data_IF_994700540461
#
_entry.id   IF_994700540461
#
_cell.length_a   1.000
_cell.length_b   1.000
_cell.length_c   1.000
_cell.angle_alpha   90.00
_cell.angle_beta   90.00
_cell.angle_gamma   90.00
#
_symmetry.space_group_name_H-M   'P 1'
#
loop_
_entity.id
_entity.type
_entity.pdbx_description
1 polymer ?
#
# COMPACT_ATOMS: atom_id res chain seq x y z
N UNK A 1 -0.80 -28.82 -12.70
CA UNK A 1 0.66 -28.38 -13.22
C UNK A 1 1.34 -29.41 -14.54
N UNK A 2 1.56 -28.94 -15.35
CA UNK A 2 2.35 -29.83 -16.49
C UNK A 2 4.07 -30.48 -16.21
N UNK A 3 3.73 -31.81 -15.53
CA UNK A 3 5.25 -32.07 -15.58
C UNK A 3 5.82 -32.47 -16.70
N UNK A 4 7.24 -31.81 -17.14
CA UNK A 4 7.70 -32.37 -18.04
C UNK A 4 8.53 -33.83 -17.99
N UNK A 5 8.74 -34.43 -19.48
CA UNK A 5 9.32 -36.04 -19.50
C UNK A 5 10.73 -35.90 -18.62
N UNK A 6 11.19 -35.21 -17.65
CA UNK A 6 12.37 -35.48 -17.02
C UNK A 6 11.86 -35.23 -15.92
N UNK A 7 10.81 -35.31 -14.90
CA UNK A 7 10.02 -35.82 -13.87
C UNK A 7 9.84 -34.13 -13.24
N UNK A 8 10.49 -33.36 -13.80
CA UNK A 8 10.61 -31.57 -13.04
C UNK A 8 9.67 -31.27 -13.60
N UNK A 9 8.96 -30.14 -12.78
CA UNK A 9 7.75 -29.05 -13.18
C UNK A 9 8.15 -27.96 -14.09
N UNK A 10 8.09 -27.73 -15.10
CA UNK A 10 7.71 -26.82 -15.83
C UNK A 10 6.97 -25.81 -15.78
N UNK A 11 7.80 -24.53 -14.82
CA UNK A 11 7.41 -23.94 -13.99
C UNK A 11 8.33 -22.22 -14.67
N UNK A 12 7.19 -21.59 -14.69
CA UNK A 12 8.18 -19.90 -15.49
C UNK A 12 8.38 -19.06 -13.79
N UNK A 13 9.52 -18.52 -14.15
CA UNK A 13 9.54 -17.13 -12.82
C UNK A 13 8.43 -16.63 -12.03
N UNK A 14 7.70 -16.06 -13.41
CA UNK A 14 6.65 -15.51 -13.52
C UNK A 14 5.18 -16.31 -12.64
N UNK A 15 4.89 -17.31 -12.81
CA UNK A 15 3.77 -18.57 -11.78
C UNK A 15 4.86 -18.67 -10.73
N UNK A 16 6.24 -19.11 -10.62
CA UNK A 16 6.48 -18.76 -9.22
C UNK A 16 5.93 -18.04 -8.06
N UNK A 17 6.88 -16.61 -8.54
CA UNK A 17 6.23 -15.41 -8.35
C UNK A 17 4.96 -14.76 -7.96
N UNK A 18 3.61 -15.30 -8.91
CA UNK A 18 2.63 -14.89 -8.59
C UNK A 18 1.78 -16.65 -7.17
N UNK A 19 2.31 -17.29 -7.18
CA UNK A 19 2.26 -18.17 -6.36
C UNK A 19 2.63 -17.92 -4.69
N UNK A 20 4.32 -17.38 -4.68
CA UNK A 20 4.54 -17.23 -3.30
C UNK A 20 4.08 -16.13 -3.04
N UNK A 21 3.30 -14.70 -4.25
CA UNK A 21 2.45 -14.03 -3.57
C UNK A 21 1.18 -13.88 -2.63
N UNK A 22 0.38 -15.56 -3.48
CA UNK A 22 -0.40 -15.85 -2.98
C UNK A 22 -0.40 -16.46 -1.42
N UNK A 23 0.75 -17.68 -1.52
CA UNK A 23 1.14 -18.00 -0.25
C UNK A 23 1.66 -17.01 1.09
N UNK A 24 2.07 -15.73 0.51
CA UNK A 24 2.21 -14.80 1.35
C UNK A 24 1.09 -14.25 1.93
N UNK A 25 0.55 -13.80 1.15
CA UNK A 25 -1.30 -13.47 1.71
C UNK A 25 -1.94 -13.85 3.00
N UNK A 26 -1.91 -15.45 2.46
CA UNK A 26 -2.37 -16.48 3.31
C UNK A 26 -1.68 -16.85 4.41
N UNK A 27 -0.38 -16.78 4.24
CA UNK A 27 0.46 -16.47 5.72
C UNK A 27 0.05 -15.19 6.76
N UNK A 28 0.15 -14.20 6.32
CA UNK A 28 -0.11 -13.22 7.24
C UNK A 28 -1.07 -13.11 7.66
N UNK A 29 -2.53 -13.49 6.64
CA UNK A 29 -3.74 -13.29 7.30
C UNK A 29 -3.76 -14.58 8.43
N UNK A 30 -3.19 -15.59 8.44
CA UNK A 30 -3.14 -16.64 9.14
C UNK A 30 -2.42 -16.03 10.62
N UNK A 31 -1.47 -15.43 10.42
CA UNK A 31 -0.65 -14.82 11.36
C UNK A 31 -1.15 -14.01 12.73
N UNK A 32 -2.04 -13.07 11.90
CA UNK A 32 -2.62 -12.07 12.05
C UNK A 32 -4.06 -12.35 13.00
N UNK A 33 -4.67 -13.35 12.59
CA UNK A 33 -5.88 -14.34 13.66
C UNK A 33 -5.17 -15.02 14.38
N UNK A 34 -3.98 -15.96 14.31
CA UNK A 34 -3.44 -16.99 15.47
C UNK A 34 -3.30 -15.45 16.65
N UNK A 35 -2.66 -14.31 15.94
CA UNK A 35 -2.70 -13.76 16.95
C UNK A 35 -3.84 -13.12 18.09
N UNK A 36 -4.79 -12.81 17.50
CA UNK A 36 -6.05 -11.94 17.64
C UNK A 36 -6.93 -13.44 18.59
N UNK A 37 -6.83 -14.71 18.44
CA UNK A 37 -8.03 -15.39 18.53
C UNK A 37 -7.61 -16.47 19.69
N UNK A 38 -6.04 -16.59 19.42
CA UNK A 38 -5.26 -17.47 20.71
C UNK A 38 -5.68 -19.18 20.10
N UNK A 39 -6.57 -19.00 19.33
CA UNK A 39 -6.76 -20.34 18.43
C UNK A 39 -5.40 -20.80 17.12
N UNK A 40 -4.31 -21.49 17.32
CA UNK A 40 -3.39 -21.52 16.14
C UNK A 40 -4.02 -22.52 14.94
N UNK A 41 -4.65 -21.34 13.82
CA UNK A 41 -4.66 -21.98 12.46
C UNK A 41 -3.78 -22.67 12.38
N UNK A 42 -4.19 -24.14 11.85
CA UNK A 42 -3.30 -25.53 11.41
C UNK A 42 -2.95 -25.04 9.78
N UNK A 43 -2.43 -24.22 9.27
CA UNK A 43 -2.33 -24.27 8.03
C UNK A 43 -0.75 -24.90 7.40
N UNK A 44 -1.03 -26.32 6.69
CA UNK A 44 -0.15 -27.06 6.06
C UNK A 44 0.89 -26.69 5.93
N UNK A 45 1.49 -25.37 5.63
CA UNK A 45 2.57 -24.60 4.72
C UNK A 45 3.02 -23.56 5.91
N UNK A 46 2.32 -23.46 7.31
CA UNK A 46 2.67 -22.22 7.97
C UNK A 46 3.96 -22.68 8.41
N UNK A 47 4.38 -23.70 8.98
CA UNK A 47 5.39 -23.82 9.67
C UNK A 47 6.97 -23.83 8.25
N UNK A 48 7.10 -24.07 7.23
CA UNK A 48 7.76 -23.75 5.79
C UNK A 48 7.81 -22.16 5.79
N UNK A 49 6.64 -21.32 5.57
CA UNK A 49 6.08 -19.84 5.48
C UNK A 49 6.98 -19.28 6.87
N UNK A 50 6.54 -19.32 7.97
CA UNK A 50 7.20 -19.03 9.39
C UNK A 50 8.73 -19.35 9.40
N UNK A 51 9.15 -20.38 8.64
CA UNK A 51 10.72 -20.95 8.60
C UNK A 51 11.28 -19.70 7.58
N UNK A 52 10.47 -18.93 6.66
CA UNK A 52 11.18 -18.57 5.35
C UNK A 52 10.66 -16.69 5.93
N UNK A 53 10.18 -16.49 6.54
CA UNK A 53 9.51 -15.07 7.09
C UNK A 53 9.74 -14.41 8.60
N UNK A 54 10.02 -15.48 9.24
CA UNK A 54 9.61 -15.30 10.64
C UNK A 54 11.33 -14.36 11.18
N UNK A 55 12.22 -14.67 10.27
CA UNK A 55 13.21 -13.91 10.58
C UNK A 55 13.25 -12.42 9.89
N UNK A 56 12.32 -12.07 9.33
CA UNK A 56 13.01 -10.47 8.32
C UNK A 56 11.70 -10.13 9.10
N UNK A 57 11.59 -8.78 9.06
CA UNK A 57 11.13 -7.39 9.77
C UNK A 57 9.45 -7.41 9.18
N UNK A 58 9.14 -8.23 8.49
CA UNK A 58 8.06 -7.70 7.09
C UNK A 58 6.60 -8.42 8.34
N UNK A 59 7.19 -8.76 8.92
CA UNK A 59 5.14 -8.77 10.24
C UNK A 59 5.95 -7.48 11.23
N UNK A 60 6.36 -6.37 10.96
CA UNK A 60 6.50 -5.13 11.90
C UNK A 60 4.73 -4.52 11.37
N UNK A 61 4.32 -4.29 12.73
CA UNK A 61 2.94 -3.53 12.51
C UNK A 61 3.25 -2.08 11.66
N UNK A 62 1.88 -1.56 10.97
CA UNK A 62 2.18 -0.41 10.05
C UNK A 62 2.35 0.49 11.34
N UNK A 63 3.55 1.53 11.26
CA UNK A 63 4.21 2.63 11.99
C UNK A 63 2.59 3.46 12.59
N UNK A 64 1.98 3.48 13.51
CA UNK A 64 1.44 4.03 14.01
C UNK A 64 1.78 5.98 13.94
N UNK A 65 0.54 6.34 13.46
CA UNK A 65 1.33 7.75 13.06
C UNK A 65 0.55 8.42 14.77
N UNK A 66 1.54 8.74 15.38
CA UNK A 66 1.12 9.62 16.73
C UNK A 66 1.30 11.05 16.39
N UNK A 67 0.34 11.44 16.82
CA UNK A 67 0.20 13.45 17.10
C UNK A 67 1.51 13.87 17.28
N UNK A 68 2.32 13.28 18.37
CA UNK A 68 3.99 13.53 18.38
C UNK A 68 4.72 13.55 17.38
N UNK A 69 4.83 14.78 16.67
CA UNK A 69 6.32 14.72 15.45
C UNK A 69 7.60 14.28 16.27
N UNK A 70 8.39 13.73 15.34
CA UNK A 70 9.33 13.29 15.59
C UNK A 70 10.32 13.92 16.72
N UNK A 71 10.18 12.99 17.54
CA UNK A 71 11.28 13.03 19.00
C UNK A 71 12.48 13.09 18.41
N UNK A 72 13.68 13.93 18.48
CA UNK A 72 14.89 14.26 17.94
C UNK A 72 15.75 12.80 18.44
N UNK A 73 16.61 11.90 17.55
CA UNK A 73 17.40 10.97 17.43
C UNK A 73 18.53 11.06 18.61
N UNK A 74 17.85 10.30 19.91
CA UNK A 74 18.99 10.68 21.24
C UNK A 74 20.30 9.96 20.69
N UNK A 75 21.37 10.34 20.14
CA UNK A 75 22.31 9.70 19.31
C UNK A 75 23.18 8.44 20.50
N UNK A 76 23.22 7.70 20.25
CA UNK A 76 24.29 6.82 21.18
C UNK A 76 25.01 5.45 19.60
N UNK A 77 26.34 6.22 19.45
CA UNK A 77 26.56 5.94 18.48
C UNK A 77 27.51 4.65 18.63
N UNK A 78 27.21 3.67 17.07
CA UNK A 78 28.23 3.11 16.66
C UNK A 78 28.23 2.57 15.34
N UNK A 79 28.51 3.26 14.46
CA UNK A 79 28.92 3.06 13.43
C UNK A 79 28.78 1.08 12.55
N UNK A 80 28.13 1.52 11.21
CA UNK A 80 28.73 0.96 9.84
C UNK A 80 27.69 0.82 8.98
N UNK A 81 27.97 2.07 7.66
CA UNK A 81 27.23 2.00 6.54
C UNK A 81 26.46 0.98 5.86
N UNK A 82 25.23 0.84 5.55
CA UNK A 82 25.20 0.69 4.35
C UNK A 82 23.38 1.25 3.57
N UNK A 83 23.73 2.22 2.83
CA UNK A 83 22.78 3.00 1.76
C UNK A 83 21.74 1.94 1.11
N UNK A 84 20.71 2.20 1.79
CA UNK A 84 19.51 1.33 1.10
C UNK A 84 19.55 1.38 -0.46
N UNK A 85 19.55 0.54 -1.04
CA UNK A 85 19.20 1.23 -2.39
C UNK A 85 17.48 1.27 -2.74
N UNK A 86 17.46 2.19 -3.24
CA UNK A 86 16.11 2.47 -3.73
C UNK A 86 15.52 1.45 -4.91
N UNK A 87 14.72 0.92 -4.26
CA UNK A 87 14.03 -0.42 -5.63
C UNK A 87 13.12 0.70 -6.12
N UNK A 88 13.63 0.55 -7.46
CA UNK A 88 12.86 0.45 -9.16
C UNK A 88 11.65 0.20 -9.10
N UNK A 89 10.54 1.32 -8.33
CA UNK A 89 8.57 1.45 -8.73
C UNK A 89 8.85 1.68 -10.23
N UNK A 90 8.35 0.63 -10.26
CA UNK A 90 7.68 0.03 -11.88
C UNK A 90 6.88 1.75 -12.23
N UNK A 91 7.46 2.57 -13.18
CA UNK A 91 7.04 3.90 -13.72
C UNK A 91 5.60 4.27 -13.76
N UNK A 92 5.22 3.11 -14.52
CA UNK A 92 3.82 3.15 -15.26
C UNK A 92 2.67 2.91 -14.08
N UNK A 93 2.74 2.34 -12.78
CA UNK A 93 2.01 2.35 -11.71
C UNK A 93 1.52 3.98 -11.29
N UNK A 94 2.91 3.98 -11.46
CA UNK A 94 2.76 5.97 -10.29
C UNK A 94 2.37 7.10 -10.97
N UNK A 95 2.48 6.92 -12.37
CA UNK A 95 1.58 7.93 -13.55
C UNK A 95 0.81 7.99 -13.16
N UNK A 96 -0.38 6.63 -13.59
CA UNK A 96 -1.73 6.92 -13.17
C UNK A 96 -2.47 7.01 -12.23
N UNK A 97 -1.93 6.90 -10.91
CA UNK A 97 -2.32 7.57 -9.57
C UNK A 97 -1.81 8.87 -9.46
N UNK A 98 -1.25 9.32 -9.88
CA UNK A 98 -0.99 10.94 -10.25
C UNK A 98 -1.75 11.37 -11.00
N UNK A 99 -2.51 11.31 -11.89
CA UNK A 99 -3.14 11.62 -12.82
C UNK A 99 -4.76 11.62 -12.02
N UNK A 100 -4.86 10.49 -11.62
CA UNK A 100 -6.23 10.45 -10.90
C UNK A 100 -6.29 11.54 -9.75
N UNK A 101 -4.84 11.66 -8.96
CA UNK A 101 -5.18 12.73 -8.23
C UNK A 101 -5.19 14.11 -8.17
N UNK A 102 -4.40 14.33 -9.44
CA UNK A 102 -4.33 15.63 -10.05
C UNK A 102 -6.09 15.87 -10.86
N UNK A 103 -7.01 15.09 -11.31
CA UNK A 103 -8.48 15.29 -11.70
C UNK A 103 -8.95 15.07 -10.97
N UNK A 104 -9.15 14.83 -9.54
CA UNK A 104 -9.60 14.87 -8.25
C UNK A 104 -9.74 16.29 -7.70
N UNK A 105 -8.29 16.73 -7.48
CA UNK A 105 -8.22 18.28 -7.00
C UNK A 105 -8.58 19.33 -8.24
N UNK A 106 -8.82 18.82 -9.52
CA UNK A 106 -9.15 20.34 -10.56
C UNK A 106 -10.65 20.00 -10.62
N UNK A 107 -10.99 19.21 -10.36
CA UNK A 107 -12.73 18.75 -10.05
C UNK A 107 -13.39 19.69 -8.78
N UNK A 108 -12.40 19.07 -7.78
CA UNK A 108 -12.90 19.99 -6.36
C UNK A 108 -12.46 21.88 -6.39
N UNK A 109 -11.70 22.10 -7.47
CA UNK A 109 -11.42 23.51 -7.84
C UNK A 109 -12.89 24.21 -8.99
N UNK A 110 -13.15 23.23 -9.82
CA UNK A 110 -13.85 23.74 -10.49
C UNK A 110 -15.32 23.67 -10.08
N UNK A 111 -15.52 22.74 -9.23
CA UNK A 111 -17.25 22.50 -8.14
C UNK A 111 -17.21 24.31 -7.43
N UNK A 112 -16.23 24.09 -7.01
CA UNK A 112 -16.23 25.50 -5.66
C UNK A 112 -16.21 27.34 -7.01
N UNK A 113 -15.49 27.21 -8.13
CA UNK A 113 -15.50 28.22 -8.85
C UNK A 113 -16.74 28.31 -9.30
N UNK A 114 -17.72 27.16 -9.78
CA UNK A 114 -19.39 27.32 -10.28
C UNK A 114 -20.05 27.57 -9.40
N UNK A 115 -20.12 27.04 -8.17
CA UNK A 115 -20.92 27.43 -6.88
C UNK A 115 -20.85 28.90 -6.52
N UNK A 116 -19.55 29.34 -6.89
CA UNK A 116 -19.15 31.11 -6.86
C UNK A 116 -20.01 31.30 -7.55
N UNK A 117 -19.66 31.58 -8.83
CA UNK A 117 -20.49 32.00 -10.28
C UNK A 117 -21.99 32.09 -10.19
N UNK A 118 -22.49 30.44 -9.69
CA UNK A 118 -23.69 30.80 -9.72
C UNK A 118 -24.50 32.06 -8.48
N UNK A 119 -23.70 31.85 -7.58
CA UNK A 119 -23.94 32.88 -6.41
C UNK A 119 -24.59 34.63 -6.98
N UNK A 120 -23.37 34.53 -7.73
CA UNK A 120 -22.74 35.92 -8.32
C UNK A 120 -24.14 36.48 -9.29
N UNK A 121 -24.14 35.58 -9.88
CA UNK A 121 -25.49 35.44 -11.31
C UNK A 121 -26.92 35.52 -10.43
N UNK A 122 -26.92 34.98 -9.00
CA UNK A 122 -28.12 34.59 -8.42
C UNK A 122 -27.81 36.57 -7.99
N UNK A 123 -27.33 36.82 -6.95
CA UNK A 123 -27.51 38.39 -7.01
C UNK A 123 -27.31 39.52 -7.85
N UNK A 124 -26.43 39.56 -8.86
CA UNK A 124 -26.97 40.30 -10.20
C UNK A 124 -28.51 40.32 -10.54
N UNK A 125 -28.67 39.12 -10.82
CA UNK A 125 -30.36 39.33 -10.96
C UNK A 125 -31.47 39.41 -9.99
N UNK A 126 -31.04 39.36 -9.15
CA UNK A 126 -31.53 40.25 -7.27
C UNK A 126 -31.42 41.19 -7.87
N UNK A 127 -30.46 42.25 -8.19
CA UNK A 127 -30.49 43.83 -8.34
C UNK A 127 -31.18 44.44 -9.56
N UNK A 128 -31.41 43.44 -10.70
CA UNK A 128 -31.86 43.60 -11.87
C UNK A 128 -33.41 43.83 -11.54
N UNK A 129 -33.96 43.32 -10.29
CA UNK A 129 -35.36 42.94 -10.35
C UNK A 129 -35.73 44.30 -9.32
N UNK A 130 -35.19 44.82 -8.73
CA UNK A 130 -35.17 45.43 -7.57
C UNK A 130 -34.72 47.62 -8.17
N UNK A 131 -34.82 47.53 -9.45
CA UNK A 131 -34.19 48.69 -10.67
C UNK A 131 -35.39 48.62 -11.57
#
# INVERSE_FOLDING_TARGET
>A
MRENSNGKYAVTGLECSVKMSGLKRTFKNISDQNKKSGSRNTWAFYSVMNSIFEKKDFVMPPAIASSEGPVKPTNVTESAGAELPSLPSNPSKKRRVEIVLENFIDNIRQDRNTAMAKREEERKEREKLKA
#
